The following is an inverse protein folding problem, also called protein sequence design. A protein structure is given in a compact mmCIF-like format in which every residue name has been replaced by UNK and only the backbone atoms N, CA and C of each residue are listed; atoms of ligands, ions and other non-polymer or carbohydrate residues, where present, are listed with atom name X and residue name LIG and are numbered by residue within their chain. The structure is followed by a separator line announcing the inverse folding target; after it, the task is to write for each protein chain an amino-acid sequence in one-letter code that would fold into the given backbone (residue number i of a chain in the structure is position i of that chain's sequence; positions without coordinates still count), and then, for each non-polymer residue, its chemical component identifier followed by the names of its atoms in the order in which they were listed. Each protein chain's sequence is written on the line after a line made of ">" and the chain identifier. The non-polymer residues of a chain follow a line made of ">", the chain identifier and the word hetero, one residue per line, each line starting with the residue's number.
data_IF_820496855325
#
_entry.id   IF_820496855325
#
_cell.length_a   1.000
_cell.length_b   1.000
_cell.length_c   1.000
_cell.angle_alpha   90.00
_cell.angle_beta   90.00
_cell.angle_gamma   90.00
#
_symmetry.space_group_name_H-M   'P 1'
#
loop_
_entity.id
_entity.type
_entity.pdbx_description
1 polymer ?
#
# COMPACT_ATOMS: atom_id res chain seq x y z
N UNK A 1 32.68 -8.06 -2.64
CA UNK A 1 32.95 -9.53 -3.31
C UNK A 1 33.62 -9.10 -4.74
N UNK A 2 34.33 -10.48 -5.08
CA UNK A 2 35.12 -10.23 -6.10
C UNK A 2 34.63 -11.06 -7.21
N UNK A 3 34.35 -10.76 -8.55
CA UNK A 3 34.36 -11.51 -9.62
C UNK A 3 35.29 -12.39 -10.28
N UNK A 4 35.80 -13.20 -10.38
CA UNK A 4 37.25 -13.67 -11.16
C UNK A 4 36.70 -13.83 -12.57
N UNK A 5 38.09 -13.33 -13.30
CA UNK A 5 38.30 -14.06 -14.80
C UNK A 5 38.14 -15.77 -15.15
N UNK A 6 37.70 -16.37 -16.05
CA UNK A 6 37.39 -17.96 -16.01
C UNK A 6 38.81 -18.63 -15.40
N UNK A 7 39.86 -18.27 -16.60
CA UNK A 7 41.15 -18.67 -16.06
C UNK A 7 41.86 -18.72 -14.73
N UNK A 8 41.43 -17.75 -13.58
CA UNK A 8 41.60 -17.37 -12.40
C UNK A 8 40.65 -18.33 -11.52
N UNK A 9 39.55 -18.35 -11.62
CA UNK A 9 38.08 -19.57 -11.20
C UNK A 9 39.06 -20.42 -11.20
N UNK A 10 39.68 -21.19 -12.53
CA UNK A 10 40.09 -22.62 -11.93
C UNK A 10 41.12 -22.83 -11.19
N UNK A 11 42.32 -22.01 -11.47
CA UNK A 11 43.55 -21.68 -10.55
C UNK A 11 43.10 -21.53 -9.06
N UNK A 12 41.88 -20.69 -8.78
CA UNK A 12 41.62 -20.60 -7.24
C UNK A 12 41.25 -21.92 -6.78
N UNK A 13 40.12 -22.53 -7.47
CA UNK A 13 39.12 -23.72 -6.86
C UNK A 13 40.34 -24.91 -6.72
N UNK A 14 41.80 -25.02 -7.81
CA UNK A 14 42.34 -25.89 -7.73
C UNK A 14 43.35 -25.86 -6.46
N UNK A 15 43.81 -24.26 -6.24
CA UNK A 15 44.41 -24.19 -5.27
C UNK A 15 43.88 -24.44 -3.93
N UNK A 16 42.77 -23.99 -3.68
CA UNK A 16 41.67 -24.24 -2.87
C UNK A 16 41.26 -25.86 -2.50
N UNK A 17 41.47 -26.87 -3.37
CA UNK A 17 40.83 -27.77 -2.74
C UNK A 17 42.35 -28.99 -3.03
N UNK A 18 43.82 -28.30 -3.34
CA UNK A 18 45.13 -29.09 -3.35
C UNK A 18 44.77 -29.63 -4.16
N UNK A 19 44.43 -29.66 -5.68
CA UNK A 19 43.95 -30.74 -6.71
C UNK A 19 45.13 -30.12 -7.61
N UNK A 20 45.80 -31.47 -8.67
CA UNK A 20 47.21 -31.33 -9.46
C UNK A 20 46.19 -31.03 -10.66
N UNK A 21 46.84 -30.36 -11.54
CA UNK A 21 46.42 -30.10 -13.36
C UNK A 21 45.74 -31.47 -14.01
N UNK A 22 46.35 -32.61 -13.22
CA UNK A 22 46.60 -34.18 -13.99
C UNK A 22 45.50 -34.44 -13.42
N UNK A 23 44.77 -34.17 -12.03
CA UNK A 23 43.47 -34.66 -11.27
C UNK A 23 42.40 -34.08 -12.43
N UNK A 24 42.13 -33.09 -13.19
CA UNK A 24 41.25 -32.76 -13.67
C UNK A 24 41.07 -33.31 -15.07
N UNK A 25 42.56 -33.91 -15.69
CA UNK A 25 42.11 -34.45 -16.68
C UNK A 25 40.94 -35.41 -17.11
N UNK A 26 40.99 -35.86 -18.29
CA UNK A 26 38.89 -36.25 -18.95
C UNK A 26 39.36 -36.39 -20.49
N UNK A 27 38.47 -36.93 -21.02
CA UNK A 27 37.92 -37.13 -22.23
C UNK A 27 38.00 -35.83 -22.53
N UNK A 28 39.01 -35.60 -23.58
CA UNK A 28 38.88 -34.19 -24.40
C UNK A 28 39.38 -33.09 -23.89
N UNK A 29 39.94 -33.13 -22.14
CA UNK A 29 40.30 -32.51 -21.47
C UNK A 29 42.03 -32.67 -21.40
N UNK A 30 42.90 -32.64 -21.58
CA UNK A 30 44.16 -32.72 -21.41
C UNK A 30 45.14 -31.57 -20.55
N UNK A 31 46.19 -32.18 -19.74
CA UNK A 31 46.58 -31.03 -18.96
C UNK A 31 47.34 -29.80 -19.50
N UNK A 32 47.42 -29.75 -20.75
CA UNK A 32 48.14 -29.04 -21.33
C UNK A 32 46.91 -28.45 -22.09
N UNK A 33 45.81 -28.43 -22.47
CA UNK A 33 44.74 -27.83 -22.17
C UNK A 33 44.24 -27.30 -21.22
N UNK A 34 44.00 -27.41 -20.30
CA UNK A 34 43.97 -26.97 -18.66
C UNK A 34 44.92 -26.30 -18.53
N UNK A 35 45.99 -26.54 -18.64
CA UNK A 35 47.33 -25.14 -18.57
C UNK A 35 47.16 -24.09 -18.93
N UNK A 36 46.44 -24.35 -20.61
CA UNK A 36 46.14 -23.27 -21.54
C UNK A 36 45.11 -22.35 -21.14
N UNK A 37 44.29 -22.63 -20.17
CA UNK A 37 42.53 -22.18 -19.55
C UNK A 37 43.18 -21.58 -18.47
N UNK A 38 43.93 -21.80 -17.74
CA UNK A 38 44.39 -21.30 -16.46
C UNK A 38 45.37 -19.97 -16.87
N UNK A 39 46.26 -20.39 -18.33
CA UNK A 39 46.91 -19.17 -18.28
C UNK A 39 46.22 -18.13 -18.91
N UNK A 40 44.83 -18.18 -19.66
CA UNK A 40 44.40 -17.46 -20.47
C UNK A 40 44.71 -17.24 -21.53
N UNK A 41 45.13 -18.20 -21.86
CA UNK A 41 45.72 -18.23 -23.34
C UNK A 41 44.88 -19.32 -24.23
N UNK A 42 44.01 -20.11 -23.98
CA UNK A 42 42.43 -20.53 -24.39
C UNK A 42 41.43 -20.31 -23.47
N UNK A 43 40.13 -19.86 -24.23
CA UNK A 43 38.84 -19.67 -23.60
C UNK A 43 38.26 -21.06 -23.20
N UNK A 44 37.65 -20.65 -21.94
CA UNK A 44 36.80 -21.72 -21.40
C UNK A 44 35.43 -22.19 -21.76
N UNK A 45 35.06 -22.97 -23.12
CA UNK A 45 34.12 -23.07 -23.78
C UNK A 45 32.95 -23.45 -22.09
N UNK A 46 31.81 -23.66 -22.70
CA UNK A 46 30.27 -24.03 -21.73
C UNK A 46 30.80 -25.16 -21.22
N UNK A 47 30.85 -26.45 -22.42
CA UNK A 47 31.50 -28.00 -22.33
C UNK A 47 32.46 -28.02 -21.29
N UNK A 48 33.95 -26.98 -21.77
CA UNK A 48 34.67 -27.08 -20.94
C UNK A 48 34.48 -26.95 -18.95
N UNK A 49 33.54 -26.12 -18.78
CA UNK A 49 33.23 -25.58 -17.60
C UNK A 49 32.56 -27.11 -17.15
N UNK A 50 31.59 -27.32 -17.96
CA UNK A 50 30.54 -28.73 -17.28
C UNK A 50 31.72 -29.55 -16.74
N UNK A 51 32.35 -29.75 -17.73
CA UNK A 51 33.52 -30.99 -17.29
C UNK A 51 34.33 -30.69 -15.99
N UNK A 52 34.72 -29.56 -15.92
CA UNK A 52 35.50 -28.72 -14.86
C UNK A 52 34.58 -29.21 -13.48
N UNK A 53 33.01 -28.41 -13.59
CA UNK A 53 32.50 -28.70 -12.39
C UNK A 53 32.04 -29.87 -12.27
N UNK A 54 31.83 -31.02 -12.94
CA UNK A 54 31.59 -32.40 -12.80
C UNK A 54 33.16 -32.62 -11.84
N UNK A 55 34.08 -32.24 -12.16
CA UNK A 55 35.35 -33.00 -11.85
C UNK A 55 35.51 -32.21 -10.36
N UNK A 56 34.86 -30.95 -10.11
CA UNK A 56 35.04 -30.55 -9.14
C UNK A 56 34.23 -31.00 -8.05
N UNK A 57 33.07 -31.18 -8.08
CA UNK A 57 31.55 -31.94 -7.59
C UNK A 57 32.59 -33.18 -7.31
N UNK A 58 32.83 -34.11 -8.06
CA UNK A 58 33.79 -35.52 -7.73
C UNK A 58 34.74 -35.61 -6.59
N UNK A 59 35.84 -34.64 -6.81
CA UNK A 59 36.52 -34.10 -5.87
C UNK A 59 36.28 -33.76 -4.55
N UNK A 60 34.76 -32.83 -4.62
CA UNK A 60 34.68 -32.65 -3.19
C UNK A 60 33.40 -34.08 -2.52
N UNK A 61 33.28 -34.48 -3.17
CA UNK A 61 32.37 -35.94 -2.77
C UNK A 61 33.09 -36.55 -2.01
N UNK A 62 34.59 -36.91 -2.64
CA UNK A 62 35.23 -37.26 -1.92
C UNK A 62 36.33 -37.25 -0.37
N UNK A 63 35.87 -35.89 -0.87
CA UNK A 63 35.93 -35.29 0.57
C UNK A 63 35.15 -34.65 1.86
N UNK A 64 34.18 -35.14 1.74
CA UNK A 64 32.63 -34.66 2.09
C UNK A 64 32.01 -33.20 2.29
N UNK A 65 32.58 -32.57 0.96
CA UNK A 65 32.20 -31.09 0.89
C UNK A 65 31.13 -31.10 -0.11
N UNK A 66 30.24 -30.47 0.10
CA UNK A 66 29.65 -29.95 -1.17
C UNK A 66 30.01 -28.44 -2.01
N UNK A 67 30.09 -28.87 -3.15
CA UNK A 67 30.48 -27.69 -4.16
C UNK A 67 29.22 -27.22 -4.97
N UNK A 68 28.72 -26.06 -4.24
CA UNK A 68 27.61 -25.20 -4.94
C UNK A 68 28.28 -24.59 -6.15
N UNK A 69 28.48 -24.57 -7.33
CA UNK A 69 29.10 -24.52 -8.45
C UNK A 69 27.79 -24.96 -9.80
N UNK A 70 27.24 -23.96 -10.36
CA UNK A 70 26.70 -24.24 -11.53
C UNK A 70 27.54 -24.78 -13.06
N UNK A 71 27.08 -25.40 -13.87
CA UNK A 71 27.66 -26.22 -15.02
C UNK A 71 28.23 -24.64 -15.87
N UNK A 72 28.29 -23.57 -15.81
CA UNK A 72 28.73 -22.34 -16.63
C UNK A 72 29.65 -21.62 -15.65
N UNK A 73 29.76 -21.84 -14.31
CA UNK A 73 30.83 -21.53 -13.56
C UNK A 73 31.88 -21.08 -13.73
N UNK A 74 32.88 -21.82 -14.58
CA UNK A 74 33.97 -21.47 -15.07
C UNK A 74 34.19 -20.88 -16.45
N UNK A 75 33.04 -21.03 -17.29
CA UNK A 75 32.88 -19.85 -18.49
C UNK A 75 32.45 -18.79 -18.08
N UNK A 76 31.86 -18.08 -17.54
CA UNK A 76 31.50 -16.61 -17.34
C UNK A 76 32.29 -15.76 -16.56
N UNK A 77 32.33 -14.41 -18.07
CA UNK A 77 33.43 -13.41 -17.37
C UNK A 77 33.33 -13.06 -15.83
N UNK A 78 33.87 -12.26 -15.68
CA UNK A 78 33.40 -11.04 -14.22
C UNK A 78 31.68 -10.73 -14.05
N UNK A 79 31.81 -10.00 -15.35
CA UNK A 79 30.41 -9.26 -15.74
C UNK A 79 29.08 -10.21 -15.55
N UNK A 80 29.28 -11.36 -16.44
CA UNK A 80 28.00 -12.67 -16.43
C UNK A 80 28.13 -13.39 -15.52
N UNK A 81 29.15 -13.17 -14.26
CA UNK A 81 29.17 -13.49 -12.83
C UNK A 81 28.26 -12.84 -11.98
N UNK A 82 28.83 -11.57 -11.77
CA UNK A 82 28.00 -10.25 -11.51
C UNK A 82 26.38 -10.40 -11.32
N UNK A 83 26.22 -10.68 -12.75
CA UNK A 83 25.00 -10.81 -13.38
C UNK A 83 24.31 -11.59 -12.69
N UNK A 84 24.77 -13.24 -12.73
CA UNK A 84 24.43 -14.48 -12.45
C UNK A 84 24.09 -14.23 -10.69
N UNK A 85 25.17 -13.58 -9.79
CA UNK A 85 25.13 -14.09 -8.76
C UNK A 85 23.43 -12.52 -8.35
N UNK A 86 23.34 -11.39 -8.44
CA UNK A 86 22.38 -10.69 -8.43
C UNK A 86 21.33 -11.15 -8.97
N UNK A 87 20.56 -11.63 -10.64
CA UNK A 87 19.71 -12.24 -10.36
C UNK A 87 19.30 -13.39 -9.82
N UNK A 88 20.49 -14.04 -9.37
CA UNK A 88 19.96 -15.19 -7.85
C UNK A 88 19.25 -14.97 -6.94
N UNK A 89 20.04 -13.84 -6.60
CA UNK A 89 19.38 -13.34 -4.99
C UNK A 89 18.50 -12.52 -5.22
N UNK A 90 18.28 -11.86 -6.37
CA UNK A 90 16.92 -10.99 -6.73
C UNK A 90 15.75 -11.82 -6.76
N UNK A 91 15.99 -13.03 -7.37
CA UNK A 91 15.19 -14.37 -7.86
C UNK A 91 14.78 -14.89 -5.81
N UNK A 92 15.53 -15.40 -5.42
CA UNK A 92 15.34 -16.97 -4.38
C UNK A 92 15.07 -16.19 -3.46
N UNK A 93 15.19 -14.91 -2.71
CA UNK A 93 14.99 -14.05 -1.89
C UNK A 93 13.80 -13.56 -1.59
N UNK A 94 12.80 -14.54 -1.06
CA UNK A 94 11.47 -13.76 -0.66
C UNK A 94 11.28 -12.74 0.04
N UNK A 95 12.24 -12.14 0.98
CA UNK A 95 12.20 -11.07 2.00
C UNK A 95 13.89 -10.98 2.06
N UNK A 96 14.13 -10.24 0.76
CA UNK A 96 15.40 -9.42 0.70
C UNK A 96 15.31 -8.45 1.68
N UNK A 97 16.76 -8.21 2.44
CA UNK A 97 16.61 -6.86 3.58
C UNK A 97 16.90 -5.72 2.76
N UNK A 98 17.51 -4.51 2.91
CA UNK A 98 17.81 -3.49 2.36
C UNK A 98 19.65 -3.28 2.35
N UNK A 99 20.24 -4.01 3.67
CA UNK A 99 21.74 -4.29 3.42
C UNK A 99 21.83 -5.10 2.25
N UNK A 100 20.87 -5.98 1.79
CA UNK A 100 21.26 -7.25 0.47
C UNK A 100 21.08 -6.03 -0.64
N UNK A 101 20.18 -5.76 -0.77
CA UNK A 101 19.95 -4.59 -1.78
C UNK A 101 21.04 -3.34 -2.22
N UNK A 102 21.04 -2.70 -1.39
CA UNK A 102 22.13 -2.22 -1.39
C UNK A 102 23.83 -2.55 -1.51
N UNK A 103 24.08 -3.93 -1.53
CA UNK A 103 24.64 -4.55 -1.96
C UNK A 103 25.26 -4.96 -3.09
N UNK A 104 23.75 -5.43 -3.62
CA UNK A 104 23.93 -5.65 -4.98
C UNK A 104 23.76 -4.34 -5.78
N UNK A 105 23.32 -3.61 -5.51
CA UNK A 105 23.31 -2.12 -6.45
C UNK A 105 25.22 -1.53 -6.05
N UNK A 106 25.47 -1.84 -5.35
CA UNK A 106 27.14 -1.51 -5.48
C UNK A 106 27.58 -2.32 -6.69
N UNK A 107 27.38 -3.56 -6.76
CA UNK A 107 27.49 -4.58 -7.55
C UNK A 107 27.47 -4.41 -9.28
N UNK A 108 26.15 -3.78 -9.14
CA UNK A 108 25.33 -3.54 -10.42
C UNK A 108 25.80 -2.31 -11.27
N UNK A 109 26.37 -1.53 -10.29
CA UNK A 109 27.01 0.20 -10.66
C UNK A 109 28.27 -0.23 -11.19
N UNK A 110 29.22 -1.65 -10.18
CA UNK A 110 30.21 -1.48 -10.81
C UNK A 110 30.80 -1.85 -12.29
N UNK A 111 29.66 -2.68 -12.35
CA UNK A 111 29.36 -3.91 -13.94
C UNK A 111 28.79 -3.42 -14.29
N UNK A 112 28.04 -1.80 -14.51
CA UNK A 112 27.22 -1.29 -15.63
C UNK A 112 25.36 -2.00 -16.09
N UNK A 113 25.45 -3.01 -14.96
CA UNK A 113 23.73 -3.90 -14.99
C UNK A 113 22.94 -2.56 -15.07
N UNK A 114 22.56 -2.06 -15.46
CA UNK A 114 21.36 -0.96 -15.77
C UNK A 114 20.08 -1.50 -15.58
N UNK A 115 19.77 -2.80 -16.25
CA UNK A 115 19.02 -3.18 -16.23
C UNK A 115 18.38 -3.77 -14.81
N UNK A 116 19.15 -4.63 -13.98
CA UNK A 116 19.01 -5.22 -12.58
C UNK A 116 19.22 -4.03 -11.72
N UNK A 117 20.14 -2.76 -11.95
CA UNK A 117 20.19 -1.77 -11.01
C UNK A 117 19.03 -1.29 -10.98
N UNK A 118 18.01 -1.03 -11.91
CA UNK A 118 16.71 -0.90 -12.32
C UNK A 118 16.00 -1.38 -11.46
N UNK A 119 15.72 -2.77 -11.53
CA UNK A 119 14.64 -3.60 -10.63
C UNK A 119 15.46 -3.51 -9.52
N UNK A 120 16.26 -3.72 -8.95
CA UNK A 120 17.03 -3.54 -7.68
C UNK A 120 16.57 -2.35 -7.14
N UNK A 121 16.55 -0.88 -7.31
CA UNK A 121 16.14 -0.19 -6.45
C UNK A 121 14.16 0.20 -6.72
N UNK A 122 13.60 -0.57 -7.94
CA UNK A 122 12.60 -0.53 -8.24
C UNK A 122 11.82 -1.38 -6.43
N UNK A 123 12.45 -2.28 -6.58
CA UNK A 123 12.65 -3.51 -5.44
C UNK A 123 12.59 -2.93 -3.98
N UNK A 124 13.74 -1.94 -3.60
CA UNK A 124 13.97 -1.18 -2.30
C UNK A 124 13.01 0.10 -2.07
N UNK A 125 12.45 0.55 -3.04
CA UNK A 125 11.26 1.38 -3.39
C UNK A 125 10.00 0.83 -2.67
N UNK A 126 9.88 -0.40 -3.46
CA UNK A 126 8.69 -1.26 -2.67
C UNK A 126 8.75 -1.49 -1.04
N UNK A 127 9.84 -2.23 -0.72
CA UNK A 127 10.52 -2.04 0.33
C UNK A 127 9.69 -1.01 1.71
N UNK A 128 10.88 0.37 1.33
CA UNK A 128 10.32 1.32 1.82
C UNK A 128 8.85 1.48 2.28
N UNK A 129 8.05 1.52 0.85
CA UNK A 129 7.33 1.31 0.92
C UNK A 129 6.09 0.75 2.11
N UNK A 130 6.19 -0.27 1.94
CA UNK A 130 5.27 -1.24 2.72
C UNK A 130 5.44 -1.16 4.82
N UNK A 131 6.96 -0.24 4.27
CA UNK A 131 8.01 0.10 5.87
C UNK A 131 7.00 1.60 6.40
N UNK A 132 6.57 1.75 5.22
CA UNK A 132 5.63 3.85 5.29
C UNK A 132 7.03 4.63 5.43
N UNK A 133 7.67 4.39 5.08
CA UNK A 133 9.48 4.98 4.84
C UNK A 133 8.72 5.90 3.53
N UNK A 134 7.89 6.82 2.93
CA UNK A 134 7.28 7.39 1.95
C UNK A 134 8.33 7.75 1.08
N UNK A 135 9.33 8.78 1.86
CA UNK A 135 10.08 9.25 1.22
C UNK A 135 11.64 9.11 0.65
N UNK A 136 12.05 8.08 1.65
CA UNK A 136 12.69 6.97 1.09
C UNK A 136 12.49 5.72 -0.17
N UNK A 137 11.02 5.53 -0.41
CA UNK A 137 10.38 5.29 -1.28
C UNK A 137 10.86 5.67 -2.68
N UNK A 138 10.07 7.06 -2.42
CA UNK A 138 9.99 8.12 -3.55
C UNK A 138 11.35 8.13 -4.23
N UNK A 139 12.21 8.32 -3.31
CA UNK A 139 14.04 8.69 -4.22
C UNK A 139 14.30 7.37 -4.89
N UNK A 140 13.87 6.04 -4.45
CA UNK A 140 14.74 4.40 -4.82
C UNK A 140 13.64 4.29 -6.28
N UNK A 141 12.65 5.07 -6.55
CA UNK A 141 11.48 5.12 -7.54
C UNK A 141 12.27 5.90 -8.91
N UNK A 142 12.50 6.74 -8.11
CA UNK A 142 13.29 8.04 -8.57
C UNK A 142 14.35 7.57 -9.69
N UNK A 143 15.28 6.80 -8.76
CA UNK A 143 16.18 6.20 -9.47
C UNK A 143 16.08 5.10 -10.06
N UNK A 144 15.42 4.24 -9.91
CA UNK A 144 14.93 2.94 -10.66
C UNK A 144 14.20 3.76 -12.27
N UNK A 145 12.94 4.61 -12.31
CA UNK A 145 12.93 5.32 -12.90
C UNK A 145 13.59 5.98 -13.92
N UNK A 146 14.65 6.66 -13.55
CA UNK A 146 15.96 6.87 -14.12
C UNK A 146 16.70 6.31 -15.00
N UNK A 147 16.73 4.90 -14.31
CA UNK A 147 17.72 3.80 -15.34
C UNK A 147 17.14 3.30 -16.33
N UNK A 148 15.13 2.82 -15.96
CA UNK A 148 14.44 2.44 -16.88
C UNK A 148 14.07 3.48 -18.05
N UNK A 149 14.49 4.91 -17.70
CA UNK A 149 14.60 5.93 -19.49
C UNK A 149 15.72 5.50 -19.82
N UNK A 150 17.01 5.18 -19.30
CA UNK A 150 18.45 5.14 -19.86
C UNK A 150 18.06 3.64 -20.72
N UNK A 151 17.55 2.82 -20.33
CA UNK A 151 17.65 1.66 -21.45
C UNK A 151 16.39 1.05 -21.70
N UNK A 152 15.07 2.15 -22.05
CA UNK A 152 14.11 2.31 -22.72
C UNK A 152 13.07 1.07 -22.64
N UNK A 153 13.12 0.40 -21.02
CA UNK A 153 12.27 0.08 -20.71
C UNK A 153 10.94 0.62 -20.24
N UNK A 154 9.78 0.91 -21.37
CA UNK A 154 8.23 2.09 -20.96
C UNK A 154 7.72 1.03 -19.83
N UNK A 155 7.31 -0.68 -20.34
CA UNK A 155 6.50 -0.69 -19.15
C UNK A 155 7.06 -0.56 -17.54
N UNK A 156 8.04 -0.85 -17.42
CA UNK A 156 8.41 -0.76 -15.99
C UNK A 156 8.58 1.01 -15.50
N UNK A 157 8.54 1.66 -16.43
CA UNK A 157 9.00 3.17 -16.42
C UNK A 157 7.00 3.93 -15.94
N UNK A 158 5.74 2.99 -16.30
CA UNK A 158 4.83 3.15 -16.53
C UNK A 158 4.48 2.84 -14.92
N UNK A 159 4.28 1.24 -14.06
CA UNK A 159 4.62 0.97 -13.47
C UNK A 159 5.23 2.13 -11.71
N UNK A 160 6.43 2.03 -12.26
CA UNK A 160 7.40 3.47 -11.41
C UNK A 160 6.61 4.77 -11.22
N UNK A 161 6.09 4.92 -12.46
CA UNK A 161 5.28 6.43 -11.93
C UNK A 161 4.02 6.20 -10.86
N UNK A 162 3.34 5.18 -10.73
CA UNK A 162 2.31 5.12 -9.94
C UNK A 162 2.11 4.66 -9.08
N UNK A 163 3.69 4.45 -8.91
CA UNK A 163 4.40 4.06 -7.36
C UNK A 163 4.54 5.28 -6.59
N UNK A 164 5.40 6.27 -7.45
CA UNK A 164 5.99 7.74 -7.72
C UNK A 164 4.79 8.21 -7.05
N UNK A 165 3.28 8.39 -7.92
CA UNK A 165 2.36 9.31 -7.82
C UNK A 165 1.75 8.64 -6.19
N UNK A 166 1.72 7.34 -5.93
CA UNK A 166 1.47 6.57 -4.69
C UNK A 166 2.11 7.42 -3.34
N UNK A 167 3.40 7.20 -3.60
CA UNK A 167 4.22 8.42 -2.21
C UNK A 167 3.50 9.57 -2.32
N UNK A 168 3.73 10.25 -3.05
CA UNK A 168 3.34 11.87 -3.15
C UNK A 168 2.02 11.28 -2.26
N UNK A 169 1.24 10.67 -2.72
CA UNK A 169 -0.20 10.36 -2.14
C UNK A 169 -0.45 10.63 -0.93
N UNK A 170 0.54 9.41 -0.10
CA UNK A 170 0.75 9.33 1.44
C UNK A 170 1.36 10.51 1.72
N UNK A 171 2.21 11.03 1.62
CA UNK A 171 2.58 12.31 2.21
C UNK A 171 1.90 13.58 1.99
N UNK A 172 0.49 13.21 1.90
CA UNK A 172 -0.49 14.65 1.15
C UNK A 172 -0.22 15.28 0.21
N UNK A 173 0.84 15.35 -0.82
CA UNK A 173 1.18 16.01 -1.74
C UNK A 173 0.37 15.50 -2.76
N UNK A 174 -0.77 16.00 -3.11
CA UNK A 174 -1.77 15.10 -4.06
C UNK A 174 -1.36 16.42 -5.46
N UNK A 175 -0.86 17.40 -5.33
CA UNK A 175 -0.83 17.72 -6.98
C UNK A 175 0.54 17.27 -7.22
N UNK A 176 1.49 16.65 -7.01
CA UNK A 176 2.41 16.03 -7.67
C UNK A 176 2.42 14.53 -7.64
N UNK A 177 1.34 14.04 -6.92
CA UNK A 177 0.76 12.82 -7.37
C UNK A 177 -0.23 12.91 -8.71
N UNK A 178 -0.87 13.72 -8.65
CA UNK A 178 -1.64 13.51 -9.90
C UNK A 178 -0.98 14.12 -11.17
N UNK A 179 0.03 14.90 -10.86
CA UNK A 179 1.08 14.78 -11.66
C UNK A 179 1.87 13.82 -12.36
N UNK A 180 2.02 12.82 -11.61
CA UNK A 180 2.74 11.01 -11.53
C UNK A 180 1.47 10.61 -12.22
N UNK A 181 0.17 10.22 -11.90
CA UNK A 181 -0.69 9.61 -12.69
C UNK A 181 -0.68 9.93 -13.87
N UNK A 182 -1.00 11.29 -13.99
CA UNK A 182 -1.29 11.84 -15.78
C UNK A 182 -0.10 11.64 -16.35
N UNK A 183 1.13 11.52 -16.42
CA UNK A 183 2.20 11.21 -16.94
C UNK A 183 1.95 9.29 -17.21
N UNK A 184 1.51 8.45 -16.37
CA UNK A 184 1.46 7.08 -16.00
C UNK A 184 0.47 6.72 -17.44
N UNK A 185 -0.77 7.72 -17.12
CA UNK A 185 -1.74 7.61 -18.30
C UNK A 185 -0.99 7.63 -19.45
N UNK A 186 -0.59 8.61 -19.69
CA UNK A 186 -0.35 9.43 -20.83
C UNK A 186 1.14 7.97 -21.51
N UNK A 187 1.81 7.83 -20.89
CA UNK A 187 2.52 6.85 -21.17
C UNK A 187 2.18 5.46 -21.29
N UNK A 188 1.33 4.49 -20.53
CA UNK A 188 0.32 3.69 -21.06
C UNK A 188 -0.56 3.80 -22.32
N UNK A 189 -1.13 5.10 -22.55
CA UNK A 189 -1.77 5.27 -23.78
C UNK A 189 -0.66 5.39 -25.04
N UNK A 190 0.29 5.87 -24.91
CA UNK A 190 1.63 5.79 -25.93
C UNK A 190 1.90 4.51 -26.39
N UNK A 191 2.37 3.24 -24.92
CA UNK A 191 2.85 2.24 -25.41
C UNK A 191 1.58 1.11 -24.97
N UNK A 192 0.10 1.43 -25.55
CA UNK A 192 -1.12 0.65 -25.84
C UNK A 192 -1.24 -0.08 -23.83
N UNK A 193 -0.68 -0.20 -23.33
CA UNK A 193 -0.68 -0.77 -22.05
C UNK A 193 -2.07 -0.73 -21.03
N UNK A 194 -2.95 -0.91 -21.37
CA UNK A 194 -4.36 -0.76 -21.28
C UNK A 194 -4.86 -1.08 -19.94
N UNK A 195 -3.96 -2.26 -19.26
CA UNK A 195 -4.23 -2.39 -17.78
C UNK A 195 -3.40 -1.24 -16.83
N UNK A 196 -2.37 -0.93 -17.06
CA UNK A 196 -1.83 0.27 -16.43
C UNK A 196 -2.66 1.89 -16.51
N UNK A 197 -2.87 1.61 -17.63
CA UNK A 197 -4.07 2.85 -17.56
C UNK A 197 -5.15 2.96 -17.50
N UNK A 198 -5.90 1.75 -16.72
CA UNK A 198 -7.14 1.79 -15.56
C UNK A 198 -6.68 1.97 -14.56
N UNK A 199 -5.83 1.45 -13.97
CA UNK A 199 -4.92 1.12 -12.92
C UNK A 199 -4.74 2.74 -12.69
N UNK A 200 -4.15 3.41 -13.61
CA UNK A 200 -3.63 5.04 -13.41
C UNK A 200 -5.00 6.17 -13.01
N UNK A 201 -5.65 5.63 -13.87
CA UNK A 201 -6.99 6.63 -14.01
C UNK A 201 -7.61 6.05 -13.17
N UNK A 202 -7.75 4.89 -12.69
CA UNK A 202 -8.64 5.23 -11.25
C UNK A 202 -7.76 6.00 -9.88
N UNK A 203 -6.87 5.22 -9.98
CA UNK A 203 -5.86 5.79 -9.07
C UNK A 203 -6.15 7.73 -8.71
N UNK A 204 -6.12 8.49 -10.22
CA UNK A 204 -6.38 9.79 -10.05
C UNK A 204 -7.69 10.34 -9.94
N UNK A 205 -8.43 9.69 -9.96
CA UNK A 205 -10.11 9.43 -10.16
C UNK A 205 -10.40 9.38 -8.65
N UNK A 206 -9.51 8.39 -7.75
CA UNK A 206 -9.48 9.01 -5.91
C UNK A 206 -8.64 9.62 -5.24
N UNK A 207 -7.96 10.44 -5.72
CA UNK A 207 -7.19 11.68 -5.61
C UNK A 207 -7.77 12.74 -5.71
N UNK A 208 -8.91 12.66 -7.08
CA UNK A 208 -9.54 13.99 -7.06
C UNK A 208 -11.07 13.70 -6.20
N UNK A 209 -11.58 12.25 -6.05
CA UNK A 209 -12.54 12.44 -4.55
C UNK A 209 -12.09 12.79 -3.19
N UNK A 210 -10.71 12.67 -3.23
CA UNK A 210 -10.32 13.05 -1.52
C UNK A 210 -10.74 14.21 -1.43
N UNK A 211 -9.56 14.83 -2.76
CA UNK A 211 -9.58 16.64 -2.54
C UNK A 211 -11.00 17.45 -2.90
N UNK A 212 -11.94 16.56 -2.95
CA UNK A 212 -13.33 16.91 -3.00
C UNK A 212 -13.16 17.84 -4.67
N UNK A 213 -12.89 17.29 -5.22
CA UNK A 213 -12.64 18.01 -6.93
C UNK A 213 -13.94 17.16 -7.66
N UNK A 214 -15.02 16.87 -7.67
CA UNK A 214 -15.80 15.62 -7.88
C UNK A 214 -16.05 15.44 -9.17
N UNK A 215 -15.89 17.11 -9.95
CA UNK A 215 -16.39 17.07 -11.57
C UNK A 215 -15.36 16.39 -12.13
N UNK A 216 -13.87 16.61 -12.16
CA UNK A 216 -12.70 15.86 -12.06
C UNK A 216 -12.95 15.06 -11.69
N UNK A 217 -12.85 14.27 -11.07
CA UNK A 217 -13.16 12.76 -10.51
C UNK A 217 -14.31 12.03 -11.70
N UNK A 218 -15.39 12.73 -11.93
CA UNK A 218 -16.34 12.12 -12.43
C UNK A 218 -15.62 11.90 -13.79
N UNK A 219 -15.23 13.00 -14.48
CA UNK A 219 -14.80 13.09 -15.71
C UNK A 219 -13.60 11.78 -16.25
N UNK A 220 -13.06 11.72 -15.38
CA UNK A 220 -11.96 11.11 -15.14
C UNK A 220 -12.72 9.10 -15.37
N UNK A 221 -13.32 9.08 -14.33
CA UNK A 221 -14.34 7.81 -14.15
C UNK A 221 -15.02 7.49 -15.47
N UNK A 222 -15.45 8.37 -15.82
CA UNK A 222 -17.09 8.65 -17.14
C UNK A 222 -15.58 8.45 -18.41
N UNK A 223 -14.78 8.72 -18.87
CA UNK A 223 -14.20 9.11 -20.20
C UNK A 223 -12.98 7.68 -20.12
N UNK A 224 -12.17 7.71 -19.18
CA UNK A 224 -11.15 6.39 -19.02
C UNK A 224 -11.21 5.56 -18.50
N UNK A 225 -12.52 5.32 -17.52
CA UNK A 225 -12.55 3.65 -17.09
C UNK A 225 -14.70 2.99 -18.04
N UNK A 226 -15.41 3.76 -17.65
CA UNK A 226 -16.73 3.50 -17.88
C UNK A 226 -17.52 3.77 -19.21
N UNK A 227 -16.44 4.08 -20.22
CA UNK A 227 -17.04 4.16 -21.29
C UNK A 227 -15.70 2.74 -22.16
N UNK A 228 -15.17 2.30 -21.33
CA UNK A 228 -14.65 0.98 -22.07
C UNK A 228 -14.78 -0.05 -21.17
N UNK A 229 -16.23 -0.40 -20.51
CA UNK A 229 -16.30 -1.60 -19.27
C UNK A 229 -15.87 -2.44 -20.11
N UNK A 230 -15.70 -3.01 -21.56
CA UNK A 230 -15.20 -3.90 -22.06
C UNK A 230 -13.54 -4.76 -22.14
N UNK A 231 -13.20 -3.59 -21.88
CA UNK A 231 -11.55 -3.95 -21.80
C UNK A 231 -11.12 -4.06 -20.15
N UNK A 232 -11.90 -3.14 -19.01
CA UNK A 232 -11.62 -3.10 -17.79
C UNK A 232 -11.47 -4.24 -17.19
N UNK A 233 -10.65 -4.55 -16.30
CA UNK A 233 -10.94 -5.36 -15.42
C UNK A 233 -12.38 -5.33 -14.18
N UNK A 234 -12.77 -6.25 -13.82
CA UNK A 234 -14.30 -6.05 -13.42
C UNK A 234 -13.41 -6.01 -12.01
N UNK A 235 -12.43 -5.62 -11.34
CA UNK A 235 -12.67 -5.52 -9.95
C UNK A 235 -12.69 -3.59 -9.95
N UNK A 236 -11.16 -3.23 -11.00
CA UNK A 236 -11.39 -1.95 -11.61
C UNK A 236 -12.71 -1.23 -11.71
N UNK A 237 -13.41 -1.93 -12.53
CA UNK A 237 -14.99 -1.38 -13.15
C UNK A 237 -15.69 -1.41 -11.90
N UNK A 238 -15.72 -2.03 -11.04
CA UNK A 238 -16.51 -2.17 -9.65
C UNK A 238 -16.74 -1.26 -9.03
N UNK A 239 -14.73 -1.01 -8.18
CA UNK A 239 -14.58 -0.01 -7.75
C UNK A 239 -14.75 1.49 -8.69
N UNK A 240 -14.64 1.86 -9.74
CA UNK A 240 -15.15 3.08 -10.50
C UNK A 240 -16.70 3.11 -10.28
N UNK A 241 -17.26 2.05 -10.29
CA UNK A 241 -18.88 2.21 -10.48
C UNK A 241 -19.19 2.49 -8.68
N UNK A 242 -18.65 2.62 -7.75
CA UNK A 242 -18.44 2.44 -6.55
C UNK A 242 -18.42 3.74 -6.08
N UNK A 243 -17.25 4.28 -6.57
CA UNK A 243 -16.31 5.93 -6.52
C UNK A 243 -17.06 6.52 -7.27
N UNK A 244 -17.77 6.32 -8.46
CA UNK A 244 -19.18 7.45 -8.90
C UNK A 244 -20.23 7.58 -8.55
N UNK A 245 -20.81 6.21 -7.53
CA UNK A 245 -21.71 6.23 -6.37
C UNK A 245 -21.64 7.00 -5.03
N UNK A 246 -20.23 6.86 -4.46
CA UNK A 246 -20.31 7.89 -3.43
C UNK A 246 -19.59 9.44 -3.98
N UNK A 247 -18.94 9.76 -4.71
CA UNK A 247 -19.28 11.13 -5.15
C UNK A 247 -20.47 11.38 -5.70
N UNK A 248 -21.92 10.99 -5.77
CA UNK A 248 -23.21 11.27 -6.17
C UNK A 248 -23.55 11.46 -4.97
N UNK A 249 -23.45 10.46 -3.81
CA UNK A 249 -23.97 10.35 -2.45
C UNK A 249 -23.35 11.77 -2.01
N UNK A 250 -22.12 12.57 -1.67
CA UNK A 250 -21.24 13.89 -1.29
C UNK A 250 -21.51 14.81 -2.32
N UNK A 251 -22.33 14.54 -2.98
CA UNK A 251 -22.52 15.73 -3.73
C UNK A 251 -23.95 16.09 -4.08
N UNK A 252 -24.75 15.35 -2.85
CA UNK A 252 -26.45 14.86 -2.49
C UNK A 252 -27.62 14.90 -3.61
N UNK A 253 -27.06 13.86 -4.58
CA UNK A 253 -27.65 13.07 -6.17
C UNK A 253 -27.82 11.78 -5.13
N UNK A 254 -28.32 11.81 -4.17
CA UNK A 254 -29.12 10.70 -3.63
C UNK A 254 -29.70 9.65 -4.61
N UNK A 255 -30.67 9.23 -4.93
CA UNK A 255 -31.19 8.51 -5.93
C UNK A 255 -30.45 8.06 -6.93
N UNK A 256 -29.32 9.11 -7.32
CA UNK A 256 -28.23 8.71 -8.48
C UNK A 256 -27.28 7.56 -7.78
N UNK A 257 -26.72 8.18 -6.62
CA UNK A 257 -25.71 7.04 -5.82
C UNK A 257 -26.75 5.99 -5.58
N UNK A 258 -28.00 5.71 -4.88
CA UNK A 258 -28.53 4.86 -4.24
C UNK A 258 -28.93 3.49 -5.70
N UNK A 259 -28.56 4.33 -6.67
CA UNK A 259 -29.38 3.32 -7.99
C UNK A 259 -27.61 2.72 -8.37
N UNK A 260 -26.29 3.35 -8.05
CA UNK A 260 -25.62 3.01 -8.44
C UNK A 260 -24.85 1.76 -7.35
N UNK A 261 -25.23 2.13 -6.24
CA UNK A 261 -24.92 0.56 -4.83
C UNK A 261 -25.68 -0.52 -5.17
N UNK A 262 -26.76 -0.34 -5.96
CA UNK A 262 -28.01 -1.01 -5.95
C UNK A 262 -27.29 -2.37 -7.58
N UNK A 263 -26.97 -1.25 -8.31
CA UNK A 263 -26.30 -1.86 -9.68
C UNK A 263 -25.36 -2.93 -9.45
N UNK A 264 -24.61 -2.63 -8.51
CA UNK A 264 -23.41 -3.15 -7.94
C UNK A 264 -23.22 -3.92 -7.17
N UNK A 265 -23.88 -4.50 -6.32
CA UNK A 265 -24.27 -5.35 -5.23
C UNK A 265 -24.14 -6.70 -5.42
N UNK A 266 -25.22 -7.32 -6.89
CA UNK A 266 -24.40 -8.89 -7.12
C UNK A 266 -23.26 -8.94 -7.46
N UNK A 267 -22.24 -7.60 -8.53
CA UNK A 267 -21.22 -8.35 -8.82
C UNK A 267 -20.35 -8.21 -7.69
N UNK A 268 -20.34 -7.84 -6.69
CA UNK A 268 -19.51 -7.40 -5.42
C UNK A 268 -19.69 -8.77 -4.28
N UNK A 269 -21.08 -8.89 -4.31
CA UNK A 269 -20.94 -10.36 -3.52
C UNK A 269 -20.14 -11.42 -4.18
N UNK A 270 -19.44 -11.75 -5.53
CA UNK A 270 -18.70 -12.71 -6.38
C UNK A 270 -17.23 -11.97 -6.27
N UNK A 271 -16.58 -10.84 -6.36
CA UNK A 271 -15.67 -10.17 -6.79
C UNK A 271 -14.93 -10.23 -5.69
N UNK A 272 -15.41 -9.07 -4.62
CA UNK A 272 -15.36 -8.92 -3.50
C UNK A 272 -15.85 -8.66 -1.98
N UNK A 273 -16.35 -9.66 -1.48
CA UNK A 273 -17.57 -9.79 -0.69
C UNK A 273 -16.86 -8.82 0.76
N UNK A 274 -16.14 -8.54 1.03
CA UNK A 274 -15.26 -7.46 1.81
C UNK A 274 -16.02 -6.19 1.93
N UNK A 275 -16.52 -5.53 0.73
CA UNK A 275 -17.07 -4.33 0.08
C UNK A 275 -18.75 -4.07 0.29
N UNK A 276 -19.51 -5.26 1.11
CA UNK A 276 -20.69 -5.02 1.35
C UNK A 276 -21.27 -4.40 2.26
N UNK A 277 -20.01 -4.71 3.40
CA UNK A 277 -20.48 -3.34 4.25
C UNK A 277 -20.26 -2.34 4.73
N UNK A 278 -19.25 -1.85 3.44
CA UNK A 278 -19.14 -0.65 2.79
C UNK A 278 -20.39 -0.37 2.39
N UNK A 279 -20.71 -1.10 1.01
CA UNK A 279 -22.44 -0.59 0.26
C UNK A 279 -23.59 -0.17 0.63
N UNK A 280 -23.76 -1.53 2.16
CA UNK A 280 -25.40 -1.42 2.69
C UNK A 280 -25.26 0.02 3.21
N UNK A 281 -23.98 0.14 4.26
CA UNK A 281 -23.98 1.18 5.15
C UNK A 281 -24.28 2.59 4.21
N UNK A 282 -23.67 2.70 3.20
CA UNK A 282 -23.89 3.75 2.64
C UNK A 282 -25.35 4.03 1.39
N UNK A 283 -26.08 2.52 1.40
CA UNK A 283 -27.55 2.45 0.89
C UNK A 283 -28.33 2.86 1.92
N UNK A 284 -27.61 2.16 3.90
CA UNK A 284 -28.65 2.51 4.37
C UNK A 284 -28.00 4.66 5.14
N UNK A 285 -27.58 5.15 4.52
CA UNK A 285 -27.04 6.04 4.94
C UNK A 285 -28.21 7.29 3.62
N UNK A 286 -28.34 6.68 2.42
CA UNK A 286 -29.34 7.23 1.04
C UNK A 286 -30.93 7.34 1.99
N UNK A 287 -31.23 6.28 2.24
CA UNK A 287 -32.37 5.85 2.98
C UNK A 287 -32.71 7.08 3.84
N UNK A 288 -31.94 7.03 4.97
CA UNK A 288 -31.55 7.56 6.58
C UNK A 288 -31.81 9.59 5.58
N UNK A 289 -30.74 9.93 4.49
CA UNK A 289 -31.49 11.19 3.89
C UNK A 289 -32.47 11.33 3.46
N UNK A 290 -33.28 10.20 2.90
CA UNK A 290 -34.81 10.68 2.18
C UNK A 290 -35.73 10.41 3.69
N UNK A 291 -35.45 9.95 4.95
CA UNK A 291 -36.28 9.94 6.18
C UNK A 291 -36.79 9.05 6.23
N UNK A 292 -36.64 7.46 5.72
CA UNK A 292 -37.46 6.23 5.31
C UNK A 292 -36.38 5.18 6.38
N UNK A 293 -36.66 5.31 7.22
CA UNK A 293 -35.81 4.89 8.87
C UNK A 293 -36.16 3.67 8.35
N UNK A 294 -37.25 3.16 8.51
CA UNK A 294 -37.28 1.38 8.34
C UNK A 294 -36.44 0.46 7.48
N UNK A 295 -36.17 1.08 6.14
CA UNK A 295 -35.26 0.71 4.90
C UNK A 295 -33.86 0.96 5.52
N UNK A 296 -33.67 2.03 6.36
CA UNK A 296 -32.36 2.18 6.36
C UNK A 296 -31.75 1.54 7.79
N UNK A 297 -32.87 1.36 8.59
CA UNK A 297 -32.49 0.07 9.66
C UNK A 297 -32.09 -1.07 9.05
N UNK A 298 -33.08 -1.56 8.09
CA UNK A 298 -32.46 -2.92 7.34
C UNK A 298 -30.80 -3.06 6.95
N UNK A 299 -30.84 -2.14 6.35
CA UNK A 299 -29.61 -1.89 5.32
C UNK A 299 -28.28 -1.92 6.34
N UNK A 300 -28.47 -1.27 7.19
CA UNK A 300 -27.63 -0.94 8.42
C UNK A 300 -26.80 -2.09 9.21
N UNK A 301 -27.85 -2.61 9.44
CA UNK A 301 -27.80 -4.37 10.17
C UNK A 301 -27.35 -5.46 9.25
N UNK A 302 -27.27 -4.94 7.97
CA UNK A 302 -27.02 -6.01 7.09
C UNK A 302 -25.32 -5.76 7.08
N UNK A 303 -24.89 -4.27 6.95
CA UNK A 303 -23.52 -3.56 6.97
C UNK A 303 -22.84 -3.71 8.31
N UNK A 304 -23.62 -3.85 9.43
CA UNK A 304 -23.20 -4.21 10.31
C UNK A 304 -23.00 -5.80 10.43
N UNK A 305 -23.59 -6.90 10.06
CA UNK A 305 -22.92 -8.12 10.00
C UNK A 305 -21.72 -8.44 9.41
N UNK A 306 -22.10 -7.37 7.97
CA UNK A 306 -21.05 -7.83 7.10
C UNK A 306 -19.82 -7.49 7.32
N UNK A 307 -19.18 -6.37 8.33
CA UNK A 307 -17.99 -5.31 8.78
C UNK A 307 -18.23 -6.54 9.90
N UNK A 308 -18.83 -7.42 10.64
CA UNK A 308 -17.98 -8.01 11.98
C UNK A 308 -17.53 -9.22 11.40
N UNK A 309 -17.77 -9.42 10.10
CA UNK A 309 -16.95 -11.09 9.36
C UNK A 309 -15.98 -10.70 8.84
N UNK A 310 -15.79 -9.36 8.57
CA UNK A 310 -14.55 -9.09 7.41
C UNK A 310 -13.55 -7.56 7.87
N UNK A 311 -14.61 -6.65 8.54
CA UNK A 311 -13.63 -5.17 8.82
C UNK A 311 -14.21 -4.10 10.02
N UNK A 312 -13.81 -5.29 11.03
CA UNK A 312 -14.27 -5.09 12.89
C UNK A 312 -13.83 -3.22 12.71
N UNK A 313 -12.66 -3.06 12.04
CA UNK A 313 -12.07 -1.68 12.64
C UNK A 313 -12.99 -0.46 11.97
N UNK A 314 -14.02 -1.24 11.05
CA UNK A 314 -15.07 0.32 10.52
C UNK A 314 -16.62 0.07 11.29
N UNK A 315 -16.37 -1.28 12.24
CA UNK A 315 -18.07 -0.86 12.81
C UNK A 315 -18.58 0.07 13.78
N UNK A 316 -17.48 1.05 14.17
CA UNK A 316 -17.76 2.40 14.69
C UNK A 316 -18.46 3.46 14.19
N UNK A 317 -18.46 3.19 12.91
CA UNK A 317 -19.22 4.22 11.83
C UNK A 317 -20.86 3.93 11.18
N UNK A 318 -20.67 2.37 11.51
CA UNK A 318 -22.47 1.44 10.81
C UNK A 318 -23.07 1.86 12.57
N UNK A 319 -21.96 2.04 13.72
CA UNK A 319 -23.14 1.64 14.50
C UNK A 319 -23.60 3.57 14.94
N UNK A 320 -22.62 4.26 14.87
CA UNK A 320 -22.91 5.53 14.56
C UNK A 320 -24.24 6.03 13.77
N UNK A 321 -23.72 5.76 12.35
CA UNK A 321 -25.31 5.57 11.67
C UNK A 321 -26.51 5.38 12.11
N UNK A 322 -26.28 3.97 12.71
CA UNK A 322 -27.66 3.34 13.66
C UNK A 322 -27.85 3.98 14.70
N UNK A 323 -27.02 4.78 15.24
CA UNK A 323 -27.59 5.64 16.40
C UNK A 323 -28.22 6.81 15.85
N UNK A 324 -27.91 7.20 14.57
CA UNK A 324 -28.69 8.81 13.81
C UNK A 324 -30.17 8.03 13.20
N UNK A 325 -30.01 6.75 12.56
CA UNK A 325 -31.12 6.06 12.03
C UNK A 325 -32.41 6.36 13.61
N UNK A 326 -31.85 5.27 14.45
CA UNK A 326 -32.73 5.29 15.81
C UNK A 326 -33.23 6.59 16.36
N UNK A 327 -32.33 7.53 16.10
CA UNK A 327 -32.45 9.10 16.98
C UNK A 327 -33.65 9.53 15.81
N UNK A 328 -33.75 9.67 14.38
CA UNK A 328 -34.64 9.94 13.41
C UNK A 328 -36.18 9.04 14.13
N UNK A 329 -36.05 8.16 14.26
CA UNK A 329 -37.39 7.19 14.86
C UNK A 329 -37.83 7.69 16.12
N UNK A 330 -37.31 8.53 16.76
CA UNK A 330 -37.40 9.18 18.44
C UNK A 330 -37.17 7.97 19.65
N UNK A 331 -35.99 7.00 19.23
CA UNK A 331 -35.80 6.17 19.89
C UNK A 331 -34.62 6.83 20.77
N UNK A 332 -34.35 8.12 21.36
CA UNK A 332 -33.07 8.53 22.28
C UNK A 332 -32.30 7.85 23.14
N UNK A 333 -32.83 7.03 23.60
CA UNK A 333 -31.85 6.09 24.83
C UNK A 333 -31.30 5.04 24.23
N UNK A 334 -31.43 4.25 23.45
CA UNK A 334 -31.17 3.63 21.69
C UNK A 334 -29.91 3.93 21.54
N UNK A 335 -30.46 5.26 20.95
CA UNK A 335 -29.20 6.11 20.01
C UNK A 335 -28.22 6.55 20.67
N UNK A 336 -28.58 6.95 22.07
CA UNK A 336 -27.03 7.73 23.12
C UNK A 336 -26.51 6.28 23.30
N UNK A 337 -26.84 5.08 23.63
CA UNK A 337 -26.47 3.65 23.34
C UNK A 337 -25.57 3.11 22.31
N UNK A 338 -26.15 3.39 21.76
CA UNK A 338 -25.47 2.97 19.77
C UNK A 338 -24.00 3.88 19.96
N UNK A 339 -24.14 5.10 20.13
CA UNK A 339 -23.28 5.98 19.80
C UNK A 339 -21.55 5.63 20.74
N UNK A 340 -22.23 5.19 22.25
CA UNK A 340 -21.37 5.08 23.47
C UNK A 340 -20.68 3.45 23.06
N UNK A 341 -21.22 2.60 22.44
CA UNK A 341 -20.73 1.44 22.02
C UNK A 341 -19.86 1.60 20.50
N UNK A 342 -20.09 2.59 19.37
CA UNK A 342 -19.73 3.60 18.18
C UNK A 342 -18.18 3.88 19.13
N UNK A 343 -18.24 4.34 20.02
CA UNK A 343 -16.99 5.49 20.68
C UNK A 343 -16.21 4.41 21.20
N UNK A 344 -16.90 3.23 22.18
CA UNK A 344 -15.84 1.99 22.59
C UNK A 344 -14.81 0.97 21.56
N UNK A 345 -15.86 0.53 20.42
CA UNK A 345 -14.81 0.62 19.33
C UNK A 345 -14.39 1.21 18.39
N UNK A 346 -14.29 2.49 18.37
CA UNK A 346 -13.73 3.61 18.12
C UNK A 346 -12.33 3.58 18.92
N UNK A 347 -12.64 3.33 19.78
CA UNK A 347 -10.86 3.32 20.67
C UNK A 347 -10.18 1.81 20.76
N UNK A 348 -10.88 0.94 20.88
CA UNK A 348 -10.80 -0.40 20.51
C UNK A 348 -9.86 -0.50 19.61
N UNK A 349 -10.00 -0.04 18.34
CA UNK A 349 -9.42 -0.34 17.21
C UNK A 349 -8.66 1.11 16.53
N UNK A 350 -8.62 2.00 17.75
CA UNK A 350 -7.77 3.26 17.45
C UNK A 350 -8.05 3.83 16.33
N UNK A 351 -9.83 3.84 15.85
CA UNK A 351 -10.07 4.96 14.85
C UNK A 351 -10.53 6.47 15.57
N UNK A 352 -9.43 6.99 15.87
CA UNK A 352 -9.69 8.62 16.44
C UNK A 352 -10.75 9.48 15.72
N UNK A 353 -10.48 9.21 14.40
CA UNK A 353 -11.58 10.03 13.40
C UNK A 353 -12.78 9.57 13.46
N UNK A 354 -13.16 8.58 13.86
CA UNK A 354 -14.88 8.49 13.88
C UNK A 354 -14.87 8.52 16.01
N UNK A 355 -14.13 8.05 16.75
CA UNK A 355 -14.18 8.48 18.07
C UNK A 355 -14.53 10.19 18.05
N UNK A 356 -13.94 11.09 17.32
CA UNK A 356 -14.39 12.55 17.38
C UNK A 356 -15.97 12.70 16.79
N UNK A 357 -16.02 11.92 15.97
CA UNK A 357 -17.67 12.16 15.04
C UNK A 357 -17.99 11.30 15.99
N UNK A 358 -18.50 10.66 16.66
CA UNK A 358 -19.58 10.10 17.68
C UNK A 358 -19.78 10.75 18.64
N UNK A 359 -18.33 11.04 19.11
CA UNK A 359 -18.52 12.05 20.50
C UNK A 359 -19.31 13.48 20.33
N UNK A 360 -18.79 14.07 18.68
CA UNK A 360 -19.69 15.56 18.20
C UNK A 360 -21.20 14.98 18.36
N UNK A 361 -21.85 13.58 18.08
CA UNK A 361 -23.18 13.70 17.72
C UNK A 361 -23.76 12.74 18.68
N UNK A 362 -23.22 12.64 20.11
CA UNK A 362 -23.80 12.01 21.28
C UNK A 362 -23.64 13.82 22.01
N UNK A 363 -22.79 14.58 21.59
CA UNK A 363 -23.22 15.62 22.51
C UNK A 363 -24.05 16.49 22.19
N UNK A 364 -25.13 16.07 21.49
CA UNK A 364 -25.86 16.96 20.45
C UNK A 364 -27.01 16.34 21.21
N UNK A 365 -27.37 15.07 21.11
CA UNK A 365 -28.63 14.51 21.60
C UNK A 365 -28.39 15.30 23.44
N UNK A 366 -27.15 14.78 24.14
CA UNK A 366 -27.30 15.20 25.68
C UNK A 366 -27.83 16.35 25.74
N UNK A 367 -27.11 17.91 25.12
CA UNK A 367 -27.18 19.02 25.06
C UNK A 367 -28.81 19.19 24.80
N UNK A 368 -29.69 18.40 23.90
CA UNK A 368 -31.28 18.60 23.85
C UNK A 368 -31.91 18.29 25.16
N UNK A 369 -31.71 17.15 25.42
CA UNK A 369 -31.81 16.67 26.72
C UNK A 369 -31.00 18.04 28.11
N UNK A 370 -30.64 18.63 27.84
CA UNK A 370 -29.93 19.02 28.78
C UNK A 370 -29.19 18.48 30.32
N UNK A 371 -28.62 17.03 29.67
CA UNK A 371 -28.00 16.56 30.54
C UNK A 371 -26.50 16.66 30.40
N UNK A 372 -26.45 17.63 31.36
CA UNK A 372 -24.82 18.75 31.80
C UNK A 372 -23.88 17.69 32.49
N UNK A 373 -24.61 16.46 33.28
CA UNK A 373 -23.52 15.88 33.95
C UNK A 373 -22.76 14.74 32.94
N UNK A 374 -23.57 13.83 32.02
CA UNK A 374 -23.50 13.19 31.79
C UNK A 374 -22.28 13.95 30.43
N UNK A 375 -22.82 14.73 30.03
CA UNK A 375 -21.67 15.70 29.06
C UNK A 375 -20.16 16.38 29.75
N UNK A 376 -20.44 16.39 30.88
CA UNK A 376 -18.87 16.91 31.18
C UNK A 376 -18.05 15.57 31.44
N UNK A 377 -18.64 14.28 32.29
CA UNK A 377 -18.01 12.83 31.83
C UNK A 377 -17.45 12.14 30.78
N UNK A 378 -18.74 12.77 29.40
CA UNK A 378 -17.87 12.22 28.62
C UNK A 378 -17.28 12.70 28.07
N UNK A 379 -17.14 14.18 27.83
CA UNK A 379 -15.85 15.11 27.62
C UNK A 379 -14.86 14.69 28.16
N UNK A 380 -14.32 14.64 29.56
CA UNK A 380 -13.29 14.65 29.82
C UNK A 380 -13.03 13.39 29.51
N UNK A 381 -13.49 11.92 29.59
CA UNK A 381 -13.40 10.82 29.07
C UNK A 381 -12.46 11.00 27.28
N UNK A 382 -13.04 11.70 26.27
CA UNK A 382 -12.69 11.94 25.26
C UNK A 382 -11.64 12.41 25.17
N UNK A 383 -11.25 14.05 26.42
CA UNK A 383 -9.98 14.38 26.15
C UNK A 383 -8.84 13.29 26.94
N UNK A 384 -9.17 12.62 28.00
CA UNK A 384 -8.16 11.59 28.45
C UNK A 384 -7.91 10.24 27.39
N UNK A 385 -8.67 10.02 26.55
CA UNK A 385 -8.22 9.15 25.17
C UNK A 385 -7.38 9.89 24.23
N UNK A 386 -7.53 11.10 24.04
CA UNK A 386 -7.08 11.76 22.73
C UNK A 386 -5.42 11.77 23.16
N UNK A 387 -5.40 12.56 24.63
CA UNK A 387 -4.39 12.70 24.59
C UNK A 387 -3.37 11.63 25.47
N UNK A 388 -3.34 10.73 25.78
CA UNK A 388 -3.05 9.29 26.09
C UNK A 388 -2.90 8.76 24.91
N UNK A 389 -2.98 9.35 23.70
CA UNK A 389 -3.01 8.51 22.11
C UNK A 389 -2.20 9.78 21.16
N UNK A 390 -1.93 10.92 22.08
CA UNK A 390 -1.36 11.83 21.36
C UNK A 390 -2.22 12.34 20.09
N UNK A 391 -3.51 12.59 20.36
CA UNK A 391 -4.32 12.86 18.87
C UNK A 391 -4.71 13.93 19.53
N UNK A 392 -4.55 15.50 18.59
CA UNK A 392 -4.81 17.04 18.87
C UNK A 392 -6.26 17.16 18.34
N UNK A 393 -6.72 16.35 17.49
CA UNK A 393 -8.06 16.68 16.53
C UNK A 393 -9.07 16.28 17.95
N UNK A 394 -9.78 17.34 17.86
CA UNK A 394 -11.10 17.36 18.90
C UNK A 394 -11.06 17.48 20.57
N UNK A 395 -9.57 17.66 20.78
CA UNK A 395 -9.40 18.58 21.90
C UNK A 395 -10.12 19.47 22.32
N UNK A 396 -10.01 20.76 21.08
CA UNK A 396 -10.38 21.78 21.08
C UNK A 396 -12.13 21.71 21.27
N UNK A 397 -12.80 21.01 20.43
CA UNK A 397 -14.02 21.10 20.45
C UNK A 397 -14.55 20.50 22.21
N UNK A 398 -13.99 19.52 22.63
CA UNK A 398 -13.90 19.16 23.62
C UNK A 398 -14.13 20.16 25.10
N UNK A 399 -12.87 20.62 25.00
CA UNK A 399 -12.54 22.07 25.63
C UNK A 399 -13.33 22.95 25.76
N UNK A 400 -13.75 23.24 24.28
CA UNK A 400 -14.96 24.57 24.47
C UNK A 400 -16.10 24.15 24.69
N UNK A 401 -16.82 22.97 24.39
CA UNK A 401 -17.89 22.12 25.23
C UNK A 401 -18.38 22.19 26.77
N UNK A 402 -17.23 21.86 26.94
CA UNK A 402 -16.65 21.57 28.94
C UNK A 402 -17.13 23.08 29.37
N UNK A 403 -16.40 24.41 28.68
CA UNK A 403 -16.65 25.70 29.09
C UNK A 403 -17.85 26.05 29.02
N UNK A 404 -18.89 25.38 27.61
CA UNK A 404 -19.88 25.93 27.73
C UNK A 404 -20.81 25.23 29.15
N UNK A 405 -20.64 23.75 29.81
CA UNK A 405 -21.17 22.71 30.30
C UNK A 405 -20.73 23.81 32.23
N UNK A 406 -19.42 24.34 32.08
CA UNK A 406 -18.90 24.58 33.39
C UNK A 406 -19.91 26.03 33.62
N UNK A 407 -20.41 27.05 32.37
CA UNK A 407 -20.94 28.47 32.23
C UNK A 407 -22.48 27.87 32.62
N UNK A 408 -22.75 27.03 32.16
CA UNK A 408 -24.55 26.18 32.46
C UNK A 408 -24.15 26.29 33.96
N UNK A 409 -22.96 25.34 35.03
CA UNK A 409 -23.45 24.91 35.75
C UNK A 409 -22.90 26.00 37.24
N UNK A 410 -22.96 27.28 36.77
CA UNK A 410 -22.57 28.67 37.37
C UNK A 410 -20.77 28.32 37.71
N UNK A 411 -20.07 27.69 37.06
CA UNK A 411 -18.83 27.11 37.80
C UNK A 411 -17.43 28.37 37.30
N UNK A 412 -17.48 29.40 37.04
CA UNK A 412 -17.00 30.42 36.62
C UNK A 412 -15.18 30.09 36.85
N UNK A 413 -14.63 29.81 37.74
CA UNK A 413 -13.31 29.38 38.40
C UNK A 413 -13.31 28.00 36.90
N UNK A 414 -13.66 26.89 37.03
CA UNK A 414 -13.94 25.92 35.94
C UNK A 414 -13.44 26.13 34.21
N UNK A 415 -14.53 26.86 33.86
CA UNK A 415 -14.45 27.75 32.39
C UNK A 415 -13.38 29.10 32.80
N UNK A 416 -12.93 29.64 33.61
CA UNK A 416 -11.70 30.24 32.56
C UNK A 416 -9.94 29.39 33.11
N UNK A 417 -10.13 28.28 33.68
CA UNK A 417 -8.81 27.43 33.53
C UNK A 417 -9.16 26.34 32.42
N UNK A 418 -10.37 25.92 31.88
CA UNK A 418 -10.20 25.36 30.35
C UNK A 418 -10.00 26.63 29.09
N UNK A 419 -10.48 27.65 29.33
CA UNK A 419 -10.03 28.58 28.33
C UNK A 419 -8.53 28.54 28.45
N UNK A 420 -7.67 29.15 29.61
CA UNK A 420 -6.03 29.10 29.59
C UNK A 420 -5.67 27.75 28.98
N UNK A 421 -6.11 26.37 28.99
CA UNK A 421 -5.71 25.34 28.33
C UNK A 421 -6.45 25.25 27.37
N UNK A 422 -7.01 25.71 26.74
CA UNK A 422 -7.35 26.36 25.12
C UNK A 422 -6.39 26.93 24.33
N UNK A 423 -5.96 28.19 25.31
CA UNK A 423 -5.02 29.37 24.66
C UNK A 423 -3.54 28.77 24.72
N UNK A 424 -3.58 27.35 25.23
CA UNK A 424 -2.43 26.91 25.37
C UNK A 424 -1.95 25.63 23.91
N UNK A 425 -3.22 25.86 23.29
CA UNK A 425 -3.39 24.42 22.64
C UNK A 425 -3.24 25.61 21.04
N UNK A 426 -3.26 26.99 21.12
CA UNK A 426 -3.31 27.68 19.60
C UNK A 426 -2.05 28.39 19.74
#
# INVERSE_FOLDING_TARGET
>A
MEFYLPSQKIKLMRKKFRVNQSELEGENMTRAFISMMESGKRTVSKASSRKLVEKFKNIGSRIHVNIEIDDEYFSRSPEEDARYYCENKIKKEQSIKHKDLDKLIEIERAFGLNDLLAETYKKKGILYFNENEYVKSFINFHNALGKYKEIRAYVPQIEVLCYLGNCKLRCNQFDDSIFFYKEAIKYAEEHERQRFYFIASHSLATIYGQIKKYDKCLEVLENNILKNEDKVDKVILVNAKLMKANVFLATERNHEAAKGYFDIVEEVKVLDPSLLGLIYNNIAEYYYKIENYEKALVYVTEAQKHKLATNKEFLSSTLGLKGKILLGQGMREESILLYELAIDMAEQYRRFDMLVENYRELMKILEDNNDTDKMETKLNSMIETLEINKIEDGIQYALVKLMEVATLKNQNEKAMQLSHRLECLV
#
